data_IF_279055423398
#
_entry.id   IF_279055423398
#
_cell.length_a   1.000
_cell.length_b   1.000
_cell.length_c   1.000
_cell.angle_alpha   90.00
_cell.angle_beta   90.00
_cell.angle_gamma   90.00
#
_symmetry.space_group_name_H-M   'P 1'
#
loop_
_entity.id
_entity.type
_entity.pdbx_description
1 polymer ?
#
# COMPACT_ATOMS: atom_id res chain seq x y z
N UNK A 1 -25.03 10.60 -0.83
CA UNK A 1 -25.17 8.79 -0.87
C UNK A 1 -24.22 8.63 0.35
N UNK A 2 -23.10 8.79 0.98
CA UNK A 2 -22.30 8.73 2.46
C UNK A 2 -23.37 8.55 3.65
N UNK A 3 -24.84 9.07 3.38
CA UNK A 3 -25.92 8.97 4.50
C UNK A 3 -26.53 7.49 4.59
N UNK A 4 -25.99 6.52 3.58
CA UNK A 4 -26.42 5.37 3.20
C UNK A 4 -25.54 4.31 3.78
N UNK A 5 -26.18 3.58 5.13
CA UNK A 5 -25.11 2.24 5.42
C UNK A 5 -24.09 1.42 4.20
N UNK A 6 -25.27 0.99 3.41
CA UNK A 6 -25.02 0.16 2.12
C UNK A 6 -23.32 0.81 1.32
N UNK A 7 -23.69 2.02 1.60
CA UNK A 7 -22.32 2.54 0.43
C UNK A 7 -21.06 2.10 1.24
N UNK A 8 -21.01 2.74 2.81
CA UNK A 8 -19.79 2.59 3.68
C UNK A 8 -19.56 0.61 3.50
N UNK A 9 -20.13 -0.12 3.89
CA UNK A 9 -20.08 -1.46 3.06
C UNK A 9 -19.38 -1.61 2.15
N UNK A 10 -20.19 -0.90 0.76
CA UNK A 10 -18.97 -1.08 -0.55
C UNK A 10 -17.97 -0.34 -0.21
N UNK A 11 -18.01 0.56 0.20
CA UNK A 11 -16.16 1.31 0.44
C UNK A 11 -15.67 0.11 1.13
N UNK A 12 -16.05 -0.28 2.35
CA UNK A 12 -15.28 -1.75 3.33
C UNK A 12 -14.25 -2.28 2.30
N UNK A 13 -15.71 -2.97 1.43
CA UNK A 13 -15.20 -4.32 0.48
C UNK A 13 -14.20 -3.90 -0.47
N UNK A 14 -14.72 -2.37 -1.29
CA UNK A 14 -13.61 -1.94 -2.41
C UNK A 14 -12.01 -1.83 -1.52
N UNK A 15 -11.92 -0.74 -0.14
CA UNK A 15 -10.50 -1.01 0.15
C UNK A 15 -10.00 -2.10 0.68
N UNK A 16 -10.69 -3.02 1.37
CA UNK A 16 -9.92 -3.83 2.03
C UNK A 16 -9.77 -5.38 1.09
N UNK A 17 -10.75 -5.61 0.60
CA UNK A 17 -11.09 -6.51 -0.38
C UNK A 17 -10.02 -6.43 -1.46
N UNK A 18 -10.72 -5.74 -2.28
CA UNK A 18 -10.48 -5.67 -3.94
C UNK A 18 -8.45 -4.52 -3.85
N UNK A 19 -8.50 -3.35 -3.04
CA UNK A 19 -7.34 -2.98 -3.01
C UNK A 19 -6.54 -3.47 -1.77
N UNK A 20 -6.94 -4.06 -0.64
CA UNK A 20 -5.79 -4.58 0.59
C UNK A 20 -5.45 -5.89 -0.06
N UNK A 21 -6.33 -6.83 -0.23
CA UNK A 21 -5.98 -8.40 -0.30
C UNK A 21 -5.81 -8.55 -1.91
N UNK A 22 -6.38 -7.97 -2.72
CA UNK A 22 -6.06 -8.46 -4.49
C UNK A 22 -4.30 -7.95 -4.44
N UNK A 23 -4.56 -6.66 -4.29
CA UNK A 23 -2.57 -5.85 -4.73
C UNK A 23 -1.69 -6.25 -3.63
N UNK A 24 -1.85 -6.61 -2.08
CA UNK A 24 -1.14 -7.09 -1.32
C UNK A 24 -0.50 -8.38 -2.20
N UNK A 25 -1.89 -9.44 -2.42
CA UNK A 25 -1.57 -10.82 -3.12
C UNK A 25 -0.35 -10.60 -3.62
N UNK A 26 -0.93 -10.04 -4.61
CA UNK A 26 -0.12 -10.48 -6.06
C UNK A 26 1.51 -9.11 -6.23
N UNK A 27 1.82 -8.48 -5.10
CA UNK A 27 3.04 -7.96 -4.49
C UNK A 27 3.87 -9.00 -3.49
N UNK A 28 2.81 -9.46 -3.10
CA UNK A 28 3.24 -11.21 -2.08
C UNK A 28 3.89 -12.42 -3.13
N UNK A 29 2.78 -12.23 -3.86
CA UNK A 29 3.21 -13.73 -5.53
C UNK A 29 4.41 -13.42 -6.01
N UNK A 30 4.65 -11.91 -6.12
CA UNK A 30 6.11 -11.15 -7.41
C UNK A 30 7.15 -11.72 -6.52
N UNK A 31 7.29 -11.28 -4.95
CA UNK A 31 8.50 -11.53 -4.39
C UNK A 31 8.48 -13.77 -3.96
N UNK A 32 7.52 -14.05 -4.47
CA UNK A 32 7.59 -15.71 -4.47
C UNK A 32 8.16 -16.03 -5.55
N UNK A 33 7.25 -15.67 -6.72
CA UNK A 33 8.11 -16.09 -7.86
C UNK A 33 9.46 -15.37 -7.75
N UNK A 34 10.25 -14.26 -7.43
CA UNK A 34 11.18 -13.91 -7.53
C UNK A 34 12.13 -15.27 -6.70
N UNK A 35 12.25 -15.80 -5.89
CA UNK A 35 12.36 -16.61 -4.73
C UNK A 35 12.47 -17.15 -5.54
N UNK A 36 11.16 -18.30 -6.08
CA UNK A 36 11.35 -19.17 -6.99
C UNK A 36 12.33 -20.07 -8.14
N UNK A 37 12.68 -18.19 -9.13
CA UNK A 37 13.46 -18.11 -9.90
C UNK A 37 14.80 -18.03 -10.10
N UNK A 38 15.10 -16.87 -8.66
CA UNK A 38 15.87 -16.72 -7.87
C UNK A 38 16.42 -17.08 -7.08
N UNK A 39 17.97 -16.88 -6.36
CA UNK A 39 19.10 -17.56 -5.73
C UNK A 39 18.59 -16.25 -4.39
N UNK A 40 17.61 -16.17 -3.21
CA UNK A 40 17.38 -15.43 -2.74
C UNK A 40 17.79 -15.84 -0.95
N UNK A 41 19.13 -15.73 -0.54
CA UNK A 41 20.03 -16.45 0.37
C UNK A 41 19.68 -15.09 1.84
N UNK A 42 19.65 -13.91 1.69
CA UNK A 42 19.59 -12.92 2.89
C UNK A 42 18.63 -12.57 3.07
N UNK A 43 18.12 -12.21 4.58
CA UNK A 43 16.99 -11.37 4.50
C UNK A 43 16.86 -10.46 3.99
N UNK A 44 17.71 -9.42 4.33
CA UNK A 44 17.85 -8.09 3.54
C UNK A 44 17.79 -8.28 1.85
N UNK A 45 17.58 -9.28 1.32
CA UNK A 45 17.33 -9.51 -0.24
C UNK A 45 15.75 -9.67 -0.07
N UNK A 46 15.14 -10.53 0.47
CA UNK A 46 13.73 -10.62 0.51
C UNK A 46 13.15 -9.10 0.71
N UNK A 47 13.32 -8.42 1.74
CA UNK A 47 13.09 -6.85 1.61
C UNK A 47 13.22 -5.86 0.67
N UNK A 48 14.07 -6.29 0.25
CA UNK A 48 14.94 -5.21 -0.94
C UNK A 48 13.59 -5.86 -2.11
N UNK A 49 13.21 -7.06 -2.13
CA UNK A 49 12.49 -7.05 -3.48
C UNK A 49 11.04 -7.30 -3.05
N UNK A 50 10.93 -7.26 -1.91
CA UNK A 50 9.10 -7.34 -1.98
C UNK A 50 9.15 -5.13 -2.16
N UNK A 51 9.74 -4.80 -1.61
CA UNK A 51 9.94 -2.99 -1.95
C UNK A 51 9.94 -2.89 -3.05
N UNK A 52 10.85 -3.53 -4.08
CA UNK A 52 10.65 -3.43 -4.97
C UNK A 52 9.50 -3.56 -6.30
N UNK A 53 8.78 -4.79 -5.44
CA UNK A 53 7.82 -5.51 -5.86
C UNK A 53 6.32 -4.20 -5.74
N UNK A 54 6.53 -4.02 -4.93
CA UNK A 54 5.78 -2.89 -3.92
C UNK A 54 5.76 -1.16 -4.94
N UNK A 55 7.40 -1.27 -5.29
CA UNK A 55 7.28 -0.10 -5.72
C UNK A 55 7.12 -0.17 -7.94
N UNK A 56 6.92 -1.28 -8.48
CA UNK A 56 6.46 -1.52 -9.32
C UNK A 56 4.89 -1.84 -9.85
N UNK A 57 4.59 -2.28 -8.40
CA UNK A 57 3.37 -1.95 -8.54
C UNK A 57 2.79 -0.74 -8.38
N UNK A 58 3.23 0.37 -7.35
CA UNK A 58 2.85 1.60 -7.61
C UNK A 58 2.96 2.46 -8.89
N UNK A 59 4.23 2.08 -9.79
CA UNK A 59 4.44 2.24 -11.33
C UNK A 59 3.05 2.11 -11.97
N UNK A 60 2.99 1.13 -12.12
CA UNK A 60 2.08 0.85 -12.77
C UNK A 60 0.34 0.90 -12.56
N UNK A 61 0.29 1.35 -11.06
CA UNK A 61 -1.28 2.17 -10.82
C UNK A 61 -0.70 3.53 -11.33
N UNK A 62 0.44 3.94 -10.63
CA UNK A 62 -0.16 5.49 -11.22
C UNK A 62 0.11 5.93 -12.92
N UNK A 63 1.01 4.86 -13.59
CA UNK A 63 0.24 5.12 -15.12
C UNK A 63 -1.10 4.78 -15.38
N UNK A 64 -1.76 3.51 -15.12
CA UNK A 64 -3.24 3.77 -15.39
C UNK A 64 -4.38 4.89 -14.54
N UNK A 65 -3.74 5.80 -13.20
CA UNK A 65 -4.59 6.61 -13.16
C UNK A 65 -4.40 8.00 -13.51
N UNK A 66 -3.23 8.03 -14.37
CA UNK A 66 -2.65 9.34 -15.12
C UNK A 66 -3.50 9.29 -16.53
N UNK A 67 -3.47 7.76 -17.15
CA UNK A 67 -4.13 7.66 -18.34
C UNK A 67 -5.71 7.78 -18.10
N UNK A 68 -6.36 7.25 -17.43
CA UNK A 68 -7.94 7.75 -16.96
C UNK A 68 -8.37 8.79 -17.10
N UNK A 69 -6.59 9.92 -16.21
CA UNK A 69 -7.03 11.73 -16.22
C UNK A 69 -7.52 12.10 -17.80
N UNK A 70 -6.48 11.32 -18.51
CA UNK A 70 -6.23 12.04 -19.98
C UNK A 70 -7.72 11.37 -20.56
N UNK A 71 -8.39 10.46 -20.79
CA UNK A 71 -9.05 9.65 -21.14
C UNK A 71 -10.25 10.20 -20.55
N UNK A 72 -10.21 10.77 -19.84
CA UNK A 72 -11.29 11.25 -19.01
C UNK A 72 -11.58 13.33 -19.44
N UNK A 73 -11.16 13.64 -20.37
CA UNK A 73 -10.83 14.93 -20.79
C UNK A 73 -10.43 15.60 -19.52
N UNK A 74 -9.72 15.24 -18.19
CA UNK A 74 -9.42 16.11 -17.11
C UNK A 74 -8.40 17.72 -17.91
N UNK A 75 -8.87 18.48 -17.01
CA UNK A 75 -7.98 19.76 -17.22
C UNK A 75 -6.25 19.13 -16.47
N UNK A 76 -5.93 20.14 -17.42
CA UNK A 76 -4.16 19.93 -17.05
C UNK A 76 -3.81 19.89 -15.23
N UNK A 77 -4.39 21.31 -15.01
CA UNK A 77 -3.87 21.17 -13.54
C UNK A 77 -4.95 19.96 -12.62
N UNK A 78 -5.60 19.28 -12.63
CA UNK A 78 -5.86 17.50 -12.45
C UNK A 78 -4.68 16.85 -12.98
N UNK A 79 -4.46 16.85 -14.03
CA UNK A 79 -3.78 15.83 -14.48
C UNK A 79 -2.57 16.06 -13.47
N UNK A 80 -1.85 17.31 -13.45
CA UNK A 80 -0.42 17.38 -12.95
C UNK A 80 -0.85 16.92 -10.92
N UNK A 81 -1.95 17.29 -10.53
CA UNK A 81 -2.32 16.77 -9.35
C UNK A 81 -2.50 15.82 -9.43
N UNK A 82 -3.01 14.95 -9.95
CA UNK A 82 -3.01 13.06 -9.64
C UNK A 82 -1.54 12.55 -9.99
N UNK A 83 -0.75 12.99 -10.44
CA UNK A 83 1.15 12.60 -10.97
C UNK A 83 1.53 13.40 -9.63
N UNK A 84 1.36 14.29 -9.05
CA UNK A 84 1.87 15.02 -7.68
C UNK A 84 1.50 13.91 -6.58
N UNK A 85 0.30 13.70 -6.32
CA UNK A 85 -0.10 12.98 -4.85
C UNK A 85 0.34 11.53 -5.41
N UNK A 86 -0.23 10.86 -6.48
CA UNK A 86 0.74 9.43 -7.08
C UNK A 86 2.21 9.33 -6.54
N UNK A 87 2.93 10.53 -7.00
CA UNK A 87 4.28 10.10 -7.11
C UNK A 87 5.08 10.18 -5.64
N UNK A 88 4.55 11.33 -4.81
CA UNK A 88 4.60 11.57 -3.83
C UNK A 88 4.18 10.33 -2.66
N UNK A 89 2.91 9.91 -2.74
CA UNK A 89 2.48 8.94 -1.71
C UNK A 89 2.46 7.72 -1.84
N UNK A 90 2.13 7.42 -3.37
CA UNK A 90 1.62 6.19 -3.60
C UNK A 90 3.23 5.07 -3.69
N UNK A 91 3.82 5.89 -4.05
CA UNK A 91 5.37 4.64 -4.04
C UNK A 91 5.96 4.61 -2.66
N UNK A 92 5.99 5.30 -1.66
CA UNK A 92 6.13 5.11 -0.25
C UNK A 92 5.56 4.29 0.22
N UNK A 93 3.80 4.74 0.32
CA UNK A 93 3.17 3.75 0.82
C UNK A 93 3.03 1.91 -0.13
N UNK A 94 3.35 1.78 -0.99
CA UNK A 94 3.19 0.34 -1.49
C UNK A 94 4.64 -0.36 -1.11
N UNK A 95 5.67 0.34 -1.11
CA UNK A 95 7.14 -0.17 -0.79
C UNK A 95 6.90 -0.72 0.34
N UNK A 96 6.46 0.37 1.30
CA UNK A 96 6.58 -0.14 2.95
C UNK A 96 5.87 -0.95 3.09
N UNK A 97 4.02 -1.06 2.40
CA UNK A 97 3.56 -2.05 3.05
C UNK A 97 3.71 -3.75 2.08
N UNK A 98 4.28 -3.23 1.02
CA UNK A 98 5.40 -4.76 0.97
C UNK A 98 6.62 -5.11 1.18
N UNK A 99 7.26 -4.50 1.76
CA UNK A 99 8.08 -4.35 2.75
C UNK A 99 7.88 -5.23 4.53
N UNK A 100 6.42 -4.73 4.79
CA UNK A 100 6.04 -5.57 5.76
C UNK A 100 5.76 -6.76 5.44
N UNK A 101 5.04 -7.08 4.25
CA UNK A 101 5.08 -8.60 3.40
C UNK A 101 6.70 -9.30 3.58
N UNK A 102 7.74 -8.32 3.17
CA UNK A 102 8.78 -9.80 2.77
C UNK A 102 9.10 -9.34 4.46
N UNK A 103 9.06 -8.90 5.34
CA UNK A 103 9.65 -8.83 6.83
C UNK A 103 8.63 -10.30 7.43
N UNK A 104 7.31 -10.22 7.08
CA UNK A 104 6.66 -12.10 7.13
C UNK A 104 7.12 -12.87 6.49
N UNK A 105 7.72 -12.94 5.77
CA UNK A 105 8.21 -13.86 4.65
C UNK A 105 9.70 -14.12 5.26
N UNK A 106 10.54 -13.33 5.55
CA UNK A 106 11.49 -13.59 6.31
C UNK A 106 11.37 -14.18 8.01
N UNK A 107 10.68 -14.24 8.24
CA UNK A 107 9.70 -14.88 9.84
C UNK A 107 9.17 -16.12 9.60
N UNK A 108 8.50 -16.60 8.31
CA UNK A 108 7.70 -17.43 7.86
C UNK A 108 9.14 -18.69 7.32
N UNK A 109 9.64 -17.95 6.97
CA UNK A 109 10.64 -18.96 5.75
C UNK A 109 11.77 -18.93 5.89
N UNK A 110 12.70 -17.76 6.82
CA UNK A 110 13.99 -18.03 7.29
C UNK A 110 14.09 -18.18 8.81
N UNK A 111 13.24 -17.98 9.59
CA UNK A 111 12.98 -17.99 10.95
C UNK A 111 12.21 -19.67 11.35
N UNK A 112 11.45 -20.00 10.63
CA UNK A 112 10.77 -20.97 11.13
C UNK A 112 9.58 -21.07 11.94
N UNK A 113 9.13 -19.83 11.76
CA UNK A 113 7.55 -18.95 12.58
C UNK A 113 6.73 -19.69 11.57
N UNK A 114 5.88 -20.29 12.20
CA UNK A 114 4.33 -21.03 11.39
C UNK A 114 3.60 -19.62 10.90
N UNK A 115 3.67 -19.07 10.25
CA UNK A 115 2.71 -17.78 9.46
C UNK A 115 1.68 -18.03 8.62
N UNK A 116 0.70 -18.20 8.73
CA UNK A 116 -0.25 -18.56 7.47
C UNK A 116 -0.18 -17.08 6.75
N UNK A 117 -0.76 -17.49 5.47
CA UNK A 117 -0.83 -16.63 4.19
C UNK A 117 -1.39 -14.94 4.44
N UNK A 118 -2.68 -15.29 5.37
CA UNK A 118 -3.45 -14.02 5.81
C UNK A 118 -2.50 -13.47 6.87
N UNK A 119 -1.26 -14.32 7.68
CA UNK A 119 -0.97 -13.51 8.55
C UNK A 119 -0.06 -12.59 7.88
N UNK A 120 1.02 -13.04 7.13
CA UNK A 120 1.65 -12.98 5.98
C UNK A 120 1.38 -11.58 5.37
N UNK A 121 0.23 -11.29 4.98
CA UNK A 121 -0.17 -9.83 4.34
C UNK A 121 -1.04 -9.25 4.71
N UNK A 122 -1.52 -9.63 6.44
CA UNK A 122 -2.35 -9.07 6.79
C UNK A 122 -2.62 -7.90 7.10
N UNK A 123 -1.01 -7.25 7.89
CA UNK A 123 -0.68 -5.94 8.27
C UNK A 123 -0.59 -5.21 7.29
N UNK A 124 0.17 -5.43 6.09
CA UNK A 124 -0.26 -4.60 4.53
C UNK A 124 -1.52 -4.56 4.53
N UNK A 125 -2.60 -5.18 4.25
CA UNK A 125 -3.69 -5.45 3.49
C UNK A 125 -4.48 -4.23 4.57
N UNK A 126 -4.25 -4.04 6.02
CA UNK A 126 -4.79 -3.51 7.00
C UNK A 126 -4.02 -1.75 6.96
N UNK A 127 -3.28 -2.25 6.51
CA UNK A 127 -2.88 -0.26 6.29
C UNK A 127 -3.07 -0.16 5.29
N UNK A 128 -3.25 -0.92 4.11
CA UNK A 128 -3.13 -0.38 2.76
C UNK A 128 -4.84 0.09 2.32
N UNK A 129 -5.37 -1.23 2.84
CA UNK A 129 -6.98 -0.81 2.82
C UNK A 129 -7.36 -0.27 3.95
N UNK A 130 -7.04 0.28 4.78
CA UNK A 130 -7.46 1.50 6.10
C UNK A 130 -6.83 3.40 5.35
N UNK A 131 -6.04 3.32 5.06
CA UNK A 131 -5.47 4.31 4.40
C UNK A 131 -6.29 4.43 3.27
N UNK A 132 -6.46 3.72 1.69
CA UNK A 132 -7.74 3.80 0.53
C UNK A 132 -9.34 4.25 1.56
N UNK A 133 -9.75 3.08 2.68
CA UNK A 133 -10.98 3.26 3.22
C UNK A 133 -11.04 4.75 3.95
N UNK A 134 -10.39 5.77 3.96
CA UNK A 134 -10.17 6.70 4.96
C UNK A 134 -10.58 7.74 3.78
N UNK A 135 -9.72 7.77 2.68
CA UNK A 135 -9.21 9.09 1.25
C UNK A 135 -11.00 8.53 0.70
N UNK A 136 -10.92 7.07 0.15
CA UNK A 136 -12.62 7.35 -0.26
C UNK A 136 -13.81 7.72 0.53
N UNK A 137 -13.30 7.23 2.33
CA UNK A 137 -14.20 7.69 3.08
C UNK A 137 -14.81 9.61 2.96
N UNK A 138 -13.48 10.47 3.35
CA UNK A 138 -13.44 11.79 2.81
C UNK A 138 -13.97 11.86 1.60
N UNK A 139 -13.94 11.27 0.62
CA UNK A 139 -14.42 11.73 -0.94
C UNK A 139 -15.18 11.61 -1.17
N UNK A 140 -16.57 10.83 -0.37
CA UNK A 140 -17.22 10.29 0.01
C UNK A 140 -18.48 11.27 0.75
N UNK A 141 -18.01 11.95 1.60
CA UNK A 141 -18.46 12.86 2.65
C UNK A 141 -18.56 13.63 1.91
N UNK A 142 -18.03 14.48 0.72
CA UNK A 142 -18.13 15.69 -0.62
C UNK A 142 -19.22 14.98 -1.33
N UNK A 143 -19.80 13.77 -1.92
CA UNK A 143 -20.66 13.47 -2.08
C UNK A 143 -20.42 12.39 -3.27
N UNK A 144 -19.01 12.20 -3.61
CA UNK A 144 -18.41 11.54 -4.55
C UNK A 144 -18.41 10.44 -4.30
N UNK A 145 -17.96 9.42 -5.91
CA UNK A 145 -17.89 7.71 -5.79
C UNK A 145 -16.76 7.45 -5.95
N UNK A 146 -16.00 6.59 -5.58
CA UNK A 146 -14.62 6.71 -5.36
C UNK A 146 -13.91 7.71 -4.64
N UNK A 147 -12.42 7.77 -5.42
CA UNK A 147 -11.51 8.56 -5.03
C UNK A 147 -11.57 10.23 -6.48
N UNK A 148 -12.54 11.11 -5.83
CA UNK A 148 -11.91 12.55 -6.52
C UNK A 148 -11.00 13.24 -5.61
N UNK A 149 -10.45 13.91 -5.90
CA UNK A 149 -9.35 14.95 -5.81
C UNK A 149 -10.29 15.95 -4.47
N UNK A 150 -9.94 16.00 -3.47
CA UNK A 150 -10.43 17.34 -2.73
C UNK A 150 -9.59 18.70 -2.64
N UNK A 151 -10.48 19.59 -1.85
CA UNK A 151 -10.42 20.97 -2.70
C UNK A 151 -9.91 21.36 -1.09
N UNK A 152 -9.27 22.66 -0.51
CA UNK A 152 -9.48 23.62 0.35
C UNK A 152 -9.24 22.47 1.44
N UNK A 153 -10.26 22.79 2.51
CA UNK A 153 -9.56 22.33 3.65
C UNK A 153 -9.46 20.81 4.00
N UNK A 154 -10.46 20.10 3.06
CA UNK A 154 -10.58 18.41 2.72
C UNK A 154 -9.20 17.95 2.64
N UNK A 155 -8.44 18.64 1.69
CA UNK A 155 -7.31 17.91 0.91
C UNK A 155 -6.10 18.67 1.85
N UNK A 156 -6.63 19.43 3.05
CA UNK A 156 -5.41 19.64 4.19
C UNK A 156 -5.75 18.68 4.96
N UNK A 157 -6.74 18.04 5.53
CA UNK A 157 -7.24 16.98 6.19
C UNK A 157 -6.56 15.84 4.87
N UNK A 158 -7.05 15.29 4.54
CA UNK A 158 -6.29 14.48 3.51
C UNK A 158 -4.87 14.15 3.61
N UNK A 159 -4.37 15.38 2.99
CA UNK A 159 -2.86 15.49 3.19
C UNK A 159 -2.22 15.20 4.64
N UNK A 160 -2.80 15.62 6.15
CA UNK A 160 -2.45 15.23 7.70
C UNK A 160 -2.75 13.88 7.57
N UNK A 161 -4.03 13.39 7.21
CA UNK A 161 -3.91 11.61 7.54
C UNK A 161 -2.73 10.74 6.84
N UNK A 162 -2.62 11.15 5.62
CA UNK A 162 -1.87 10.19 4.65
C UNK A 162 -0.15 10.82 5.45
N UNK A 163 0.18 11.76 5.83
CA UNK A 163 1.57 11.63 6.25
C UNK A 163 1.38 11.12 7.77
N UNK A 164 0.60 11.35 8.78
CA UNK A 164 0.76 10.50 9.38
C UNK A 164 0.22 8.81 9.19
N UNK A 165 -0.86 8.56 8.20
CA UNK A 165 -0.37 6.91 8.05
C UNK A 165 1.19 6.77 7.52
N UNK A 166 1.81 7.28 6.68
CA UNK A 166 3.23 6.80 5.77
C UNK A 166 3.72 6.53 7.43
N UNK A 167 3.89 8.30 8.16
CA UNK A 167 4.56 7.97 9.63
C UNK A 167 4.59 6.99 10.25
N UNK A 168 3.14 6.27 10.47
CA UNK A 168 2.79 5.02 11.71
C UNK A 168 3.54 4.12 11.31
N UNK A 169 3.16 3.88 9.33
CA UNK A 169 3.78 3.03 9.07
C UNK A 169 5.36 2.23 8.65
N UNK A 170 6.18 3.72 8.32
CA UNK A 170 7.66 3.80 8.57
C UNK A 170 7.97 3.32 9.81
N UNK A 171 7.75 3.77 11.05
CA UNK A 171 7.93 3.89 12.48
C UNK A 171 7.72 1.96 12.57
N UNK A 172 6.74 1.62 11.86
CA UNK A 172 6.14 -0.11 12.34
C UNK A 172 7.50 -0.55 11.46
N UNK A 173 7.44 -0.58 9.88
CA UNK A 173 8.08 -1.15 9.33
C UNK A 173 9.57 -0.96 9.76
N UNK A 174 10.58 0.40 10.87
CA UNK A 174 12.25 0.72 10.86
C UNK A 174 11.71 -0.16 12.12
N UNK A 175 10.78 -0.66 13.41
CA UNK A 175 11.04 -1.11 14.27
C UNK A 175 11.35 -2.79 14.08
N UNK A 176 10.08 -3.33 12.98
CA UNK A 176 10.12 -4.38 12.95
C UNK A 176 12.22 -4.95 12.34
N UNK A 177 11.96 -4.22 11.21
CA UNK A 177 13.45 -4.15 10.57
C UNK A 177 14.31 -4.31 11.51
N UNK A 178 14.41 -3.47 12.26
CA UNK A 178 15.69 -3.36 13.59
C UNK A 178 15.19 -4.89 14.61
N UNK A 179 14.61 -5.31 14.52
CA UNK A 179 14.08 -6.50 15.52
C UNK A 179 14.99 -8.11 14.35
N UNK A 180 14.75 -7.72 13.37
CA UNK A 180 15.23 -8.86 12.16
C UNK A 180 17.13 -8.94 12.17
N UNK A 181 18.00 -7.21 12.08
CA UNK A 181 18.84 -7.21 12.31
C UNK A 181 19.47 -7.28 13.41
N UNK A 182 19.20 -7.35 14.51
CA UNK A 182 19.75 -7.65 15.40
C UNK A 182 20.01 -9.27 15.90
N UNK A 183 19.72 -10.13 14.81
CA UNK A 183 19.97 -11.39 14.74
C UNK A 183 21.06 -12.01 14.32
N UNK A 184 20.95 -10.89 12.62
CA UNK A 184 22.43 -11.58 11.89
C UNK A 184 23.62 -10.69 12.46
N UNK A 185 23.90 -10.49 13.64
CA UNK A 185 25.18 -10.37 14.41
C UNK A 185 25.78 -11.47 14.86
N UNK A 186 25.19 -12.40 15.01
CA UNK A 186 25.76 -13.79 15.80
C UNK A 186 25.76 -15.19 14.78
N UNK A 187 25.45 -14.82 13.94
CA UNK A 187 26.26 -15.57 12.59
C UNK A 187 27.61 -15.52 11.41
#
# INVERSE_FOLDING_TARGET
MARQPRYWVFLAVLAFVVAGVVEESLKYYALQYARHYGRITHPKNFFTLAMAAGLGFSTMEGIGFVYAAVQEDQRLDRIVQTVAERMALGPITHTLTAGLTGLNVIRRDLRGERLGFGQVIGNSVLFHGGFNFIVMGVSALEGNVGWIHPRGITLLFVLTVAVGFVGALTATVRRRLGRQTCFEKYD
#
